data_IF_262703616898
#
_entry.id   IF_262703616898
#
_cell.length_a   1.000
_cell.length_b   1.000
_cell.length_c   1.000
_cell.angle_alpha   90.00
_cell.angle_beta   90.00
_cell.angle_gamma   90.00
#
_symmetry.space_group_name_H-M   'P 1'
#
loop_
_entity.id
_entity.type
_entity.pdbx_description
1 polymer ?
#
# COMPACT_ATOMS: atom_id res chain seq x y z
N UNK A 1 -11.72 11.97 -26.54
CA UNK A 1 -12.53 10.57 -25.93
C UNK A 1 -11.28 9.59 -25.63
N UNK A 2 -11.44 8.23 -25.62
CA UNK A 2 -10.62 7.22 -24.74
C UNK A 2 -9.56 7.04 -25.84
N UNK A 3 -9.73 7.18 -27.15
CA UNK A 3 -9.02 6.69 -28.40
C UNK A 3 -7.89 8.55 -29.00
N UNK A 4 -8.64 9.26 -28.64
CA UNK A 4 -7.39 10.74 -28.94
C UNK A 4 -6.47 10.86 -27.66
N UNK A 5 -7.23 10.25 -26.41
CA UNK A 5 -6.32 10.03 -25.46
C UNK A 5 -5.08 9.13 -25.19
N UNK A 6 -5.01 7.66 -25.55
CA UNK A 6 -4.32 6.69 -26.40
C UNK A 6 -3.53 7.27 -27.37
N UNK A 7 -3.83 7.71 -28.56
CA UNK A 7 -2.98 8.52 -29.46
C UNK A 7 -2.13 9.19 -28.92
N UNK A 8 -2.07 10.28 -27.99
CA UNK A 8 -1.55 11.11 -27.16
C UNK A 8 -0.26 10.45 -26.14
N UNK A 9 -0.85 9.53 -25.95
CA UNK A 9 -0.23 8.62 -24.56
C UNK A 9 1.32 7.46 -25.33
N UNK A 10 0.46 6.67 -26.07
CA UNK A 10 1.70 5.55 -27.34
C UNK A 10 1.92 6.38 -27.88
N UNK A 11 3.09 6.03 -28.17
CA UNK A 11 4.47 5.99 -28.96
C UNK A 11 4.58 4.77 -29.98
N UNK A 12 4.10 4.53 -30.95
CA UNK A 12 4.54 3.52 -31.91
C UNK A 12 5.47 2.74 -32.76
N UNK A 13 6.46 2.09 -32.63
CA UNK A 13 7.77 1.75 -33.32
C UNK A 13 7.51 0.73 -34.53
N UNK A 14 7.51 0.86 -35.55
CA UNK A 14 7.86 0.22 -36.49
C UNK A 14 7.36 -1.06 -36.66
N UNK A 15 7.74 -1.71 -35.44
CA UNK A 15 7.41 -3.40 -35.39
C UNK A 15 6.13 -3.17 -34.76
N UNK A 16 5.07 -2.32 -34.78
CA UNK A 16 4.19 -2.27 -33.69
C UNK A 16 3.82 -2.26 -32.67
N UNK A 17 5.40 -2.30 -31.54
CA UNK A 17 5.28 -2.17 -30.42
C UNK A 17 4.94 -1.07 -30.02
N UNK A 18 4.49 -0.19 -28.73
CA UNK A 18 4.15 1.22 -28.12
C UNK A 18 5.03 1.38 -26.69
N UNK A 19 5.30 2.56 -26.74
CA UNK A 19 5.74 2.65 -25.25
C UNK A 19 5.15 3.84 -24.93
N UNK A 20 5.31 3.97 -23.48
CA UNK A 20 4.49 5.18 -22.89
C UNK A 20 5.40 5.76 -21.97
N UNK A 21 5.13 6.99 -21.12
CA UNK A 21 5.74 7.62 -20.38
C UNK A 21 5.58 7.13 -18.99
N UNK A 22 6.66 6.69 -17.67
CA UNK A 22 6.18 5.82 -16.66
C UNK A 22 5.37 6.58 -15.85
N UNK A 23 4.73 8.04 -16.09
CA UNK A 23 3.75 8.82 -15.65
C UNK A 23 2.00 8.21 -15.76
N UNK A 24 2.36 7.51 -17.27
CA UNK A 24 1.10 7.61 -18.15
C UNK A 24 0.37 6.31 -17.96
N UNK A 25 1.29 5.38 -17.23
CA UNK A 25 0.62 3.83 -17.15
C UNK A 25 -1.07 3.82 -16.68
N UNK A 26 -1.23 4.69 -15.55
CA UNK A 26 -2.74 4.65 -14.98
C UNK A 26 -3.48 5.15 -15.64
N UNK A 27 -3.34 6.07 -16.81
CA UNK A 27 -4.32 6.72 -17.97
C UNK A 27 -4.74 5.85 -19.00
N UNK A 28 -3.44 5.21 -19.84
CA UNK A 28 -2.99 4.54 -20.65
C UNK A 28 -4.42 3.41 -20.18
N UNK A 29 -3.76 2.56 -19.06
CA UNK A 29 -5.14 1.42 -18.79
C UNK A 29 -6.37 1.64 -18.35
N UNK A 30 -6.67 3.26 -18.01
CA UNK A 30 -8.01 3.30 -17.63
C UNK A 30 -8.45 3.72 -19.51
N UNK A 31 -8.12 4.36 -20.01
CA UNK A 31 -8.54 4.14 -21.62
C UNK A 31 -8.65 3.06 -22.26
N UNK A 32 -8.03 2.00 -22.25
CA UNK A 32 -8.14 0.51 -22.98
C UNK A 32 -8.70 -0.03 -22.17
N UNK A 33 -9.53 -0.50 -21.07
CA UNK A 33 -10.49 -0.54 -20.13
C UNK A 33 -11.93 -0.38 -20.72
N UNK A 34 -11.79 1.06 -20.61
CA UNK A 34 -13.03 1.73 -20.74
C UNK A 34 -13.27 1.28 -22.24
N UNK A 35 -12.64 0.98 -23.76
CA UNK A 35 -12.37 0.56 -24.76
C UNK A 35 -12.67 -0.83 -25.10
N UNK A 36 -12.93 -1.83 -23.97
CA UNK A 36 -12.89 -3.18 -23.65
C UNK A 36 -11.24 -3.86 -24.20
N UNK A 37 -10.94 -3.45 -23.91
CA UNK A 37 -9.75 -4.08 -24.23
C UNK A 37 -9.21 -4.13 -22.34
N UNK A 38 -9.02 -5.50 -21.43
CA UNK A 38 -8.31 -5.54 -20.45
C UNK A 38 -7.05 -5.39 -20.46
N UNK A 39 -6.23 -5.24 -19.27
CA UNK A 39 -5.07 -4.58 -19.50
C UNK A 39 -4.69 -6.14 -18.60
N UNK A 40 -3.29 -6.51 -18.83
CA UNK A 40 -2.41 -7.52 -17.58
C UNK A 40 -0.96 -6.83 -17.83
N UNK A 41 -1.07 -6.19 -16.79
CA UNK A 41 0.14 -5.58 -16.21
C UNK A 41 1.41 -6.14 -15.25
N UNK A 42 2.34 -6.35 -16.42
CA UNK A 42 3.47 -7.16 -15.76
C UNK A 42 4.54 -5.91 -15.53
N UNK A 43 4.38 -4.65 -15.90
CA UNK A 43 6.08 -3.58 -15.37
C UNK A 43 6.21 -3.74 -14.30
N UNK A 44 6.06 -4.75 -13.22
CA UNK A 44 6.61 -4.54 -11.77
C UNK A 44 6.33 -3.46 -11.08
N UNK A 45 7.15 -3.42 -10.37
CA UNK A 45 6.92 -1.78 -8.88
C UNK A 45 8.30 -1.87 -8.34
N UNK A 46 7.89 -0.25 -8.01
CA UNK A 46 9.35 0.59 -7.70
C UNK A 46 9.73 -0.45 -6.32
N UNK A 47 11.32 -0.76 -6.20
CA UNK A 47 11.92 -1.06 -5.05
C UNK A 47 11.60 -0.68 -3.64
N UNK A 48 11.39 -0.53 -2.79
CA UNK A 48 11.40 0.33 -1.46
C UNK A 48 12.76 -0.27 -0.84
N UNK A 49 12.33 0.96 -0.15
CA UNK A 49 13.48 0.60 0.86
C UNK A 49 13.65 -0.80 1.95
N UNK A 50 14.73 -1.36 2.41
CA UNK A 50 14.67 -2.83 3.14
C UNK A 50 14.31 -2.36 4.28
N UNK A 51 13.46 -3.01 5.09
CA UNK A 51 13.26 -3.42 6.63
C UNK A 51 13.16 -4.34 6.76
N UNK A 52 14.35 -5.18 7.81
CA UNK A 52 14.09 -6.58 7.98
C UNK A 52 12.35 -6.73 9.22
N UNK A 53 11.59 -7.36 8.59
CA UNK A 53 10.64 -7.61 9.64
C UNK A 53 10.30 -9.12 10.04
N UNK A 54 9.89 -9.78 10.97
CA UNK A 54 9.73 -10.84 12.09
C UNK A 54 8.64 -10.93 12.29
N UNK A 55 7.56 -11.71 12.37
CA UNK A 55 7.14 -12.01 13.37
C UNK A 55 7.41 -12.70 14.69
N UNK A 56 7.09 -12.54 15.24
CA UNK A 56 7.06 -13.00 17.07
C UNK A 56 6.83 -14.80 17.26
N UNK A 57 7.24 -15.87 17.42
CA UNK A 57 6.37 -16.76 18.29
C UNK A 57 5.69 -16.51 19.36
N UNK A 58 5.87 -15.70 20.38
CA UNK A 58 5.05 -15.59 21.48
C UNK A 58 4.79 -14.19 21.03
N UNK A 59 3.70 -13.34 21.59
CA UNK A 59 3.07 -12.11 21.59
C UNK A 59 4.15 -11.39 22.89
N UNK A 60 4.57 -9.76 22.94
CA UNK A 60 5.24 -9.58 23.84
C UNK A 60 4.69 -9.61 25.71
N UNK A 61 3.26 -9.76 25.51
CA UNK A 61 2.78 -10.56 26.80
C UNK A 61 2.92 -11.86 26.93
N UNK A 62 3.73 -12.35 26.65
CA UNK A 62 4.02 -13.69 26.34
C UNK A 62 2.64 -15.05 25.76
N UNK A 63 1.90 -14.63 25.45
CA UNK A 63 0.79 -15.58 24.84
C UNK A 63 1.28 -16.10 22.92
N UNK A 64 1.22 -17.03 23.38
CA UNK A 64 1.46 -18.10 21.89
C UNK A 64 0.69 -17.37 20.53
N UNK A 65 1.53 -17.18 20.05
CA UNK A 65 1.40 -16.94 18.59
C UNK A 65 1.38 -17.30 17.25
N UNK A 66 0.78 -17.03 16.68
CA UNK A 66 1.02 -17.24 15.03
C UNK A 66 0.16 -17.43 13.92
N UNK A 67 0.91 -17.60 12.55
CA UNK A 67 -0.31 -17.30 11.49
C UNK A 67 -1.07 -18.50 11.42
N UNK A 68 -2.77 -18.11 11.21
CA UNK A 68 -3.27 -19.04 11.09
C UNK A 68 -2.93 -19.80 9.32
N UNK A 69 -3.55 -21.02 9.14
CA UNK A 69 -3.22 -21.47 7.50
C UNK A 69 -4.03 -20.39 6.67
N UNK A 70 -5.05 -19.59 6.56
CA UNK A 70 -5.71 -19.18 6.06
C UNK A 70 -5.16 -17.45 5.42
N UNK A 71 -4.25 -17.34 6.67
CA UNK A 71 -3.83 -15.96 6.62
C UNK A 71 -2.50 -16.04 5.90
N UNK A 72 -2.06 -17.25 6.27
CA UNK A 72 -0.44 -17.46 5.65
C UNK A 72 -0.70 -17.91 4.33
N UNK A 73 -1.87 -18.42 3.89
CA UNK A 73 -1.81 -18.69 2.12
C UNK A 73 -2.36 -16.93 1.37
N UNK A 74 -3.07 -16.23 2.34
CA UNK A 74 -3.73 -15.27 2.03
C UNK A 74 -2.44 -14.61 1.68
N UNK A 75 -1.07 -14.06 2.65
CA UNK A 75 0.00 -13.69 2.97
C UNK A 75 0.74 -14.37 1.43
N UNK A 76 0.75 -15.34 1.55
CA UNK A 76 1.53 -16.14 0.11
C UNK A 76 1.24 -16.24 -0.93
N UNK A 77 -0.29 -15.97 -1.25
CA UNK A 77 -1.16 -15.68 -2.68
C UNK A 77 -1.12 -13.68 -2.82
N UNK A 78 -0.80 -13.23 -2.02
CA UNK A 78 -0.59 -12.08 -2.54
C UNK A 78 1.28 -11.75 -2.62
N UNK A 79 2.09 -12.81 -2.22
CA UNK A 79 3.29 -12.43 -2.27
C UNK A 79 3.61 -13.33 -3.72
N UNK A 80 2.99 -14.30 -4.17
CA UNK A 80 2.83 -14.81 -5.59
C UNK A 80 4.58 -15.47 -5.36
N UNK A 81 5.56 -15.54 -4.33
CA UNK A 81 6.49 -16.01 -4.39
C UNK A 81 7.48 -14.49 -4.66
N UNK A 82 7.39 -13.40 -4.82
CA UNK A 82 7.82 -12.43 -5.49
C UNK A 82 8.40 -11.79 -6.52
N UNK A 83 7.21 -12.73 -7.96
CA UNK A 83 7.08 -12.68 -8.64
C UNK A 83 6.52 -11.33 -9.53
N UNK A 84 6.79 -11.49 -10.75
CA UNK A 84 5.87 -9.64 -11.41
C UNK A 84 4.30 -9.89 -11.12
N UNK A 85 3.85 -11.27 -10.83
CA UNK A 85 2.36 -10.92 -10.31
C UNK A 85 1.82 -11.07 -9.20
N UNK A 86 2.66 -10.99 -8.44
CA UNK A 86 2.33 -10.55 -6.77
C UNK A 86 2.70 -9.28 -6.85
N UNK A 87 2.11 -8.65 -5.60
CA UNK A 87 2.57 -7.41 -4.85
C UNK A 87 1.70 -6.07 -5.54
N UNK A 88 0.48 -6.72 -5.66
CA UNK A 88 -0.66 -5.67 -5.90
C UNK A 88 -1.99 -6.60 -5.63
N UNK A 89 -3.02 -6.00 -4.62
CA UNK A 89 -4.25 -6.74 -4.57
C UNK A 89 -4.93 -6.95 -3.84
N UNK A 90 -6.21 -7.32 -3.40
CA UNK A 90 -6.96 -7.19 -2.80
C UNK A 90 -7.26 -8.49 -1.45
N UNK A 91 -7.12 -8.70 -0.50
CA UNK A 91 -7.24 -9.90 0.92
C UNK A 91 -8.45 -9.25 1.45
N UNK A 92 -9.29 -10.09 1.08
CA UNK A 92 -10.52 -9.93 2.03
C UNK A 92 -11.29 -11.14 3.42
N UNK A 93 -11.12 -10.54 4.08
CA UNK A 93 -11.20 -11.25 5.47
C UNK A 93 -12.45 -10.85 6.27
N UNK A 94 -13.40 -11.84 6.80
CA UNK A 94 -14.25 -11.17 7.78
C UNK A 94 -14.05 -10.39 9.14
N UNK A 95 -14.38 -9.59 9.74
CA UNK A 95 -14.11 -9.17 11.26
C UNK A 95 -13.96 -9.72 11.93
N UNK A 96 -12.57 -10.17 12.43
CA UNK A 96 -11.90 -10.53 14.04
C UNK A 96 -11.34 -11.83 13.02
N UNK A 97 -11.23 -11.98 11.74
CA UNK A 97 -10.20 -12.92 11.39
C UNK A 97 -8.60 -12.82 11.38
N UNK A 98 -8.22 -11.21 12.04
CA UNK A 98 -6.84 -10.79 11.99
C UNK A 98 -6.34 -10.54 10.34
N UNK A 99 -7.22 -9.52 9.64
CA UNK A 99 -6.63 -8.92 8.63
C UNK A 99 -5.24 -7.61 9.10
N UNK A 100 -5.20 -7.26 10.21
CA UNK A 100 -3.86 -7.01 10.82
C UNK A 100 -2.89 -7.85 10.50
N UNK A 101 -3.18 -8.70 10.65
CA UNK A 101 -1.92 -9.87 11.51
C UNK A 101 -1.87 -10.39 9.55
N UNK A 102 -3.08 -10.86 9.00
CA UNK A 102 -2.55 -11.17 7.43
C UNK A 102 -1.81 -9.66 6.85
N UNK A 103 -1.63 -8.88 6.97
CA UNK A 103 -0.80 -7.88 6.62
C UNK A 103 0.49 -7.66 6.93
N UNK A 104 0.68 -7.84 8.37
CA UNK A 104 1.91 -8.20 9.30
C UNK A 104 2.91 -9.12 8.47
N UNK A 105 2.14 -10.33 8.06
CA UNK A 105 2.59 -11.79 7.26
C UNK A 105 2.90 -11.36 6.09
N UNK A 106 1.92 -10.28 5.42
CA UNK A 106 2.53 -9.66 4.07
C UNK A 106 3.72 -8.59 3.98
N UNK A 107 4.14 -7.88 5.28
CA UNK A 107 5.17 -7.26 5.52
C UNK A 107 6.12 -8.11 5.73
N UNK A 108 6.40 -9.15 6.39
CA UNK A 108 7.33 -10.63 6.85
C UNK A 108 7.24 -10.88 5.44
N UNK A 109 6.70 -11.11 4.16
CA UNK A 109 7.38 -11.72 3.29
C UNK A 109 8.16 -10.25 2.26
N UNK A 110 7.55 -9.34 2.33
CA UNK A 110 8.35 -8.34 1.37
C UNK A 110 9.52 -7.43 1.84
N UNK A 111 9.27 -7.67 3.10
CA UNK A 111 10.72 -7.00 3.80
C UNK A 111 11.25 -6.09 3.74
N UNK A 112 10.27 -4.67 3.34
CA UNK A 112 10.06 -3.31 3.16
C UNK A 112 9.59 -2.21 3.92
N UNK A 113 10.43 -0.98 4.05
CA UNK A 113 9.03 0.28 4.42
C UNK A 113 8.03 0.35 4.42
N UNK A 114 6.81 0.36 5.03
CA UNK A 114 5.39 0.14 5.09
C UNK A 114 5.10 1.25 5.34
N UNK A 115 3.83 1.82 4.65
CA UNK A 115 2.73 2.74 4.60
C UNK A 115 1.76 2.04 5.24
N UNK A 116 0.99 2.30 6.65
CA UNK A 116 -0.18 1.63 6.66
C UNK A 116 -1.33 2.59 6.61
N UNK A 117 -2.41 2.63 6.13
CA UNK A 117 -3.45 3.99 5.88
C UNK A 117 -4.89 3.20 6.63
N UNK A 118 -5.55 3.56 7.26
CA UNK A 118 -6.37 3.47 7.84
C UNK A 118 -7.46 4.59 7.77
N UNK A 119 -8.64 4.29 8.87
CA UNK A 119 -10.03 5.39 8.64
C UNK A 119 -10.17 6.06 9.70
N UNK A 120 -8.94 6.22 10.96
CA UNK A 120 -9.43 6.56 12.39
C UNK A 120 -8.36 6.66 13.17
N UNK A 121 -7.83 7.39 13.65
CA UNK A 121 -7.01 7.63 15.10
C UNK A 121 -7.05 6.53 15.41
N UNK A 122 -8.31 6.12 16.17
CA UNK A 122 -7.86 4.69 17.10
C UNK A 122 -7.43 3.86 16.04
N UNK A 123 -7.89 3.39 14.88
CA UNK A 123 -7.25 1.95 14.51
C UNK A 123 -5.61 2.41 14.34
N UNK A 124 -5.24 3.72 13.56
CA UNK A 124 -3.88 3.87 13.92
C UNK A 124 -3.00 3.24 15.23
N UNK A 125 -3.83 3.69 16.64
CA UNK A 125 -3.33 2.80 17.67
C UNK A 125 -3.45 1.52 17.68
N UNK A 126 -4.39 1.04 17.18
CA UNK A 126 -4.76 -0.24 17.32
C UNK A 126 -3.22 -0.75 16.48
N UNK A 127 -3.32 -0.77 15.44
CA UNK A 127 -2.56 -1.21 14.43
C UNK A 127 -0.83 -1.29 15.37
N UNK A 128 -0.48 -0.11 15.49
CA UNK A 128 0.57 0.21 15.98
C UNK A 128 1.16 -0.55 17.64
N UNK A 129 0.12 -0.69 18.24
CA UNK A 129 0.06 -1.60 19.40
C UNK A 129 0.37 -3.21 18.84
N UNK A 130 -0.58 -3.89 18.22
CA UNK A 130 -0.40 -4.58 17.02
C UNK A 130 0.89 -5.07 16.56
N UNK A 131 1.23 -3.75 15.90
CA UNK A 131 3.09 -4.36 15.32
C UNK A 131 3.98 -4.93 16.63
N UNK A 132 4.02 -3.82 17.43
CA UNK A 132 4.73 -3.44 18.85
C UNK A 132 4.43 -4.97 19.16
N UNK A 133 3.33 -5.64 19.44
CA UNK A 133 3.09 -6.64 20.38
C UNK A 133 3.43 -8.36 19.57
N UNK A 134 3.26 -8.47 18.05
CA UNK A 134 3.19 -9.36 17.22
C UNK A 134 4.66 -9.88 16.40
N UNK A 135 5.30 -8.32 16.33
CA UNK A 135 6.59 -7.84 15.39
C UNK A 135 7.57 -8.28 16.19
N UNK A 136 9.00 -8.29 15.88
CA UNK A 136 9.93 -7.89 16.71
C UNK A 136 10.63 -6.53 16.07
N UNK A 137 10.11 -5.87 15.62
CA UNK A 137 10.21 -4.55 15.10
C UNK A 137 10.61 -3.72 16.34
N UNK A 138 11.84 -3.04 16.89
CA UNK A 138 12.03 -2.20 17.71
C UNK A 138 11.28 -0.74 17.29
N UNK A 139 10.54 -0.62 18.54
CA UNK A 139 9.25 0.59 19.02
C UNK A 139 9.67 2.04 18.11
N UNK A 140 10.35 2.10 17.79
CA UNK A 140 11.25 3.16 17.15
C UNK A 140 11.10 3.31 16.07
N UNK A 141 11.32 2.21 15.18
CA UNK A 141 10.99 2.08 13.61
C UNK A 141 9.08 1.76 13.57
N UNK A 142 8.58 2.02 14.57
CA UNK A 142 7.27 2.88 13.98
C UNK A 142 6.77 3.83 14.37
N UNK A 143 6.10 4.63 13.60
CA UNK A 143 5.72 5.74 13.73
C UNK A 143 4.08 6.30 13.51
N UNK A 144 3.62 7.09 14.20
CA UNK A 144 1.98 7.78 14.13
C UNK A 144 2.61 8.62 13.37
N UNK A 145 1.81 8.61 12.61
CA UNK A 145 1.38 10.33 11.30
C UNK A 145 -0.19 10.23 11.24
N UNK A 146 -0.08 11.11 12.41
CA UNK A 146 -1.96 12.07 12.58
C UNK A 146 -1.89 13.13 13.17
N UNK A 147 -2.72 13.38 13.41
CA UNK A 147 -2.81 15.28 13.53
C UNK A 147 -1.90 15.52 15.12
N UNK A 148 -1.68 14.56 16.03
CA UNK A 148 -1.39 14.48 17.32
C UNK A 148 -0.27 14.06 17.18
N UNK A 149 0.13 13.04 16.69
CA UNK A 149 1.57 12.82 16.32
C UNK A 149 2.06 12.77 14.42
N UNK A 150 3.71 13.72 14.34
CA UNK A 150 3.82 13.82 12.76
C UNK A 150 5.43 12.57 12.45
N UNK A 151 5.07 11.46 13.50
CA UNK A 151 6.57 10.95 13.30
C UNK A 151 6.63 9.83 12.12
N UNK A 152 7.73 9.88 11.58
CA UNK A 152 7.95 9.30 10.19
C UNK A 152 8.39 8.14 10.61
N UNK A 153 8.78 6.63 10.59
CA UNK A 153 9.45 5.31 10.36
C UNK A 153 9.66 4.86 9.09
N UNK A 154 10.00 3.83 9.33
CA UNK A 154 10.17 2.65 8.62
C UNK A 154 8.78 1.79 8.65
N UNK A 155 8.22 1.71 9.47
CA UNK A 155 6.92 1.30 9.58
C UNK A 155 6.28 3.01 10.19
N UNK A 156 5.48 2.99 8.90
CA UNK A 156 4.63 4.48 9.36
C UNK A 156 3.17 4.04 9.40
N UNK A 157 2.46 4.72 10.35
CA UNK A 157 0.66 4.12 10.30
C UNK A 157 0.09 5.34 10.35
N UNK A 158 -0.70 5.71 9.23
CA UNK A 158 -1.75 7.44 9.31
C UNK A 158 -3.14 6.87 9.02
N UNK A 159 -3.89 7.80 9.19
CA UNK A 159 -5.37 8.03 8.69
C UNK A 159 -5.54 8.37 7.05
N UNK A 160 -5.99 7.83 6.53
CA UNK A 160 -6.86 8.35 4.83
C UNK A 160 -7.02 9.79 4.93
N UNK A 161 -7.45 10.62 6.16
CA UNK A 161 -8.02 11.74 6.33
C UNK A 161 -6.47 12.42 6.30
N UNK A 162 -5.05 12.15 6.61
CA UNK A 162 -4.53 12.87 6.55
C UNK A 162 -3.82 13.08 5.33
N UNK A 163 -3.29 12.32 4.53
CA UNK A 163 -3.53 12.26 3.16
C UNK A 163 -3.99 13.56 2.26
N UNK A 164 -5.55 13.29 2.54
CA UNK A 164 -6.15 14.17 2.03
C UNK A 164 -6.56 15.94 2.25
N UNK A 165 -5.58 15.95 3.52
CA UNK A 165 -5.44 17.08 4.49
C UNK A 165 -5.28 18.37 3.46
N UNK A 166 -6.11 19.74 3.51
CA UNK A 166 -5.17 21.11 2.53
C UNK A 166 -5.91 21.75 3.84
N UNK A 167 -5.05 22.96 3.78
CA UNK A 167 -5.66 23.91 3.94
C UNK A 167 -6.20 24.74 3.47
N UNK A 168 -6.10 24.77 2.21
CA UNK A 168 -6.89 25.69 1.29
C UNK A 168 -7.31 24.84 0.30
N UNK A 169 -8.41 25.05 -0.55
CA UNK A 169 -9.07 24.42 -1.50
C UNK A 169 -8.13 24.14 -3.09
N UNK A 170 -7.72 24.85 -3.02
CA UNK A 170 -6.46 24.69 -4.09
C UNK A 170 -4.78 24.58 -3.43
N UNK A 171 -4.30 24.47 -2.15
CA UNK A 171 -3.68 24.37 -1.66
C UNK A 171 -2.97 22.82 -1.94
N UNK A 172 -1.27 22.85 -2.02
CA UNK A 172 -0.55 21.71 -2.07
C UNK A 172 -1.31 20.82 -1.13
N UNK A 173 -1.56 19.50 -1.29
CA UNK A 173 -1.38 18.42 0.29
C UNK A 173 -0.08 18.11 0.79
N UNK A 174 0.24 18.84 1.89
CA UNK A 174 1.71 19.01 2.48
C UNK A 174 1.52 17.85 3.18
N UNK A 175 0.92 16.97 3.68
CA UNK A 175 1.25 15.52 4.64
C UNK A 175 1.63 14.56 3.08
N UNK A 176 0.89 14.47 1.62
CA UNK A 176 1.22 13.67 0.82
C UNK A 176 2.84 13.60 0.25
N UNK A 177 3.48 15.09 0.34
CA UNK A 177 4.28 15.00 -0.25
C UNK A 177 5.57 14.20 0.66
N UNK A 178 4.99 14.40 2.45
CA UNK A 178 6.14 14.26 3.04
C UNK A 178 6.05 12.40 3.42
N UNK A 179 4.98 11.96 2.56
CA UNK A 179 4.67 10.88 2.45
C UNK A 179 5.56 10.27 1.10
N UNK A 180 5.58 10.98 0.22
CA UNK A 180 6.02 10.37 -1.27
C UNK A 180 7.52 10.64 -0.97
N UNK A 181 8.06 11.47 -0.60
CA UNK A 181 9.33 11.27 -0.44
C UNK A 181 9.61 10.37 0.58
N UNK A 182 9.06 9.44 1.21
CA UNK A 182 9.43 8.41 1.64
C UNK A 182 9.60 7.07 0.49
N UNK A 183 10.51 6.50 0.37
CA UNK A 183 10.41 5.20 -0.23
C UNK A 183 9.88 3.81 0.10
N UNK A 184 8.63 3.45 -0.13
CA UNK A 184 7.84 2.67 0.63
C UNK A 184 7.98 1.73 -0.41
N UNK A 185 7.93 0.09 -0.05
CA UNK A 185 7.83 -0.51 -0.78
C UNK A 185 6.68 -1.80 -0.55
N UNK A 186 5.88 -1.13 0.42
CA UNK A 186 4.24 -1.51 0.72
C UNK A 186 3.73 -0.41 1.20
N UNK A 187 2.42 -0.90 0.44
CA UNK A 187 1.42 0.42 1.14
C UNK A 187 0.14 -0.51 1.45
N UNK A 188 -0.36 -0.41 2.64
CA UNK A 188 -1.43 -1.33 3.28
C UNK A 188 -2.72 -0.33 3.65
N UNK A 189 -3.48 -0.60 2.91
CA UNK A 189 -4.98 0.04 2.61
C UNK A 189 -5.76 -0.69 3.76
N UNK A 190 -6.05 -0.23 5.11
CA UNK A 190 -7.06 -1.11 6.28
C UNK A 190 -8.23 -0.34 6.00
N UNK A 191 -9.55 -1.48 5.94
CA UNK A 191 -11.12 -1.08 5.62
C UNK A 191 -11.25 -0.62 4.53
N UNK A 192 -10.55 -0.72 3.24
CA UNK A 192 -10.42 -0.51 2.11
C UNK A 192 -12.06 0.32 0.98
N UNK A 193 -12.75 -0.27 1.61
CA UNK A 193 -14.39 -0.24 1.49
C UNK A 193 -14.94 1.06 2.06
N UNK A 194 -14.18 1.50 2.77
CA UNK A 194 -14.69 3.26 3.10
C UNK A 194 -13.51 4.25 2.94
N UNK A 195 -13.19 3.76 1.69
CA UNK A 195 -12.56 4.87 1.53
C UNK A 195 -12.37 5.70 0.57
N UNK A 196 -11.90 7.38 0.74
CA UNK A 196 -12.77 8.19 -0.05
C UNK A 196 -11.87 8.48 -1.46
N UNK A 197 -13.22 8.64 -2.31
CA UNK A 197 -12.56 8.67 -3.74
C UNK A 197 -11.06 9.59 -4.08
N UNK A 198 -11.14 10.99 -3.57
CA UNK A 198 -9.68 11.14 -3.74
C UNK A 198 -8.68 10.69 -3.65
N UNK A 199 -8.61 9.54 -2.28
CA UNK A 199 -7.67 8.88 -1.82
C UNK A 199 -7.05 7.74 -3.83
N UNK A 200 -8.40 7.53 -3.21
CA UNK A 200 -7.85 6.23 -5.24
C UNK A 200 -7.21 7.27 -6.35
N UNK A 201 -7.04 8.68 -6.79
CA UNK A 201 -6.53 9.02 -7.69
C UNK A 201 -4.99 9.45 -6.86
N UNK A 202 -4.70 10.08 -6.29
CA UNK A 202 -3.49 10.30 -5.43
C UNK A 202 -2.82 8.69 -4.64
N UNK A 203 -3.16 7.88 -4.74
CA UNK A 203 -2.36 6.42 -4.51
C UNK A 203 -1.68 6.14 -5.70
N UNK A 204 -2.63 6.40 -6.91
CA UNK A 204 -2.06 5.74 -8.32
C UNK A 204 -0.84 6.30 -8.43
N UNK A 205 -0.66 7.53 -8.09
CA UNK A 205 0.74 8.64 -8.43
C UNK A 205 2.07 7.88 -7.26
N UNK A 206 1.35 6.95 -6.44
CA UNK A 206 2.69 6.19 -5.49
C UNK A 206 3.77 5.04 -6.28
#
# INVERSE_FOLDING_TARGET
GERATLAALLQFDDEGACTIAEGDRGEVKQALVKLGYPVDDRAGYRSGNNLELRLRERTLGEAAFGLREYQRRAAEAFHAGGSDRGGCGVVVLPCGAGKTVTAMAVMHLYQTKTLVLTNSTTAVRQWIRELIEKTELPPECIGEYSAESKTIAPVTVSTYQMLTYRSTKLGVYPHFEAFMQNNWGLVVYDEVHLLPAPVFRMTADL
#
